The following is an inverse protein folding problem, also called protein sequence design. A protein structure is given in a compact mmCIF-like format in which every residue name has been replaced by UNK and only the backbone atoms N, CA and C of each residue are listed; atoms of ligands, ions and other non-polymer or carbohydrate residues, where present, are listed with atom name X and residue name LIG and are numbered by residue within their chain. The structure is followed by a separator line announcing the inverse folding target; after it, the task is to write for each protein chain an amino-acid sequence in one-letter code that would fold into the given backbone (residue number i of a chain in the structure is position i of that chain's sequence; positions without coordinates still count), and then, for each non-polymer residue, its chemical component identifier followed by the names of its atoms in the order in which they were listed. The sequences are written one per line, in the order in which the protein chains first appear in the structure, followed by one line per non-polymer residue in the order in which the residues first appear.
data_IF_280997052112
#
_entry.id   IF_280997052112
#
_cell.length_a   1.000
_cell.length_b   1.000
_cell.length_c   1.000
_cell.angle_alpha   90.00
_cell.angle_beta   90.00
_cell.angle_gamma   90.00
#
_symmetry.space_group_name_H-M   'P 1'
#
loop_
_entity.id
_entity.type
_entity.pdbx_description
1 polymer ?
#
# COMPACT_ATOMS: atom_id res chain seq x y z
N UNK A 1 -24.47 3.97 6.16
CA UNK A 1 -22.39 4.27 6.26
C UNK A 1 -22.14 4.64 7.59
N UNK A 2 -21.83 3.84 8.59
CA UNK A 2 -21.50 3.76 9.87
C UNK A 2 -20.10 4.64 9.93
N UNK A 3 -20.09 5.82 10.83
CA UNK A 3 -18.87 6.15 11.13
C UNK A 3 -18.41 5.71 11.80
N UNK A 4 -17.11 5.40 11.84
CA UNK A 4 -16.19 4.77 13.04
C UNK A 4 -15.55 5.63 13.86
N UNK A 5 -15.80 5.77 15.18
CA UNK A 5 -15.34 6.51 15.86
C UNK A 5 -13.39 6.43 16.47
N UNK A 6 -13.22 7.60 16.43
CA UNK A 6 -11.61 7.51 16.85
C UNK A 6 -11.29 7.61 18.26
N UNK A 7 -10.57 7.46 18.88
CA UNK A 7 -10.24 7.10 20.07
C UNK A 7 -8.76 7.93 20.65
N UNK A 8 -8.41 8.49 20.85
CA UNK A 8 -7.22 9.06 21.58
C UNK A 8 -6.91 8.38 23.11
N UNK A 9 -5.46 8.10 23.42
CA UNK A 9 -5.46 7.54 24.69
C UNK A 9 -5.14 8.86 25.44
N UNK A 10 -5.41 9.67 26.31
CA UNK A 10 -5.15 10.88 27.35
C UNK A 10 -4.11 10.06 28.48
N UNK A 11 -3.24 10.29 28.57
CA UNK A 11 -2.19 9.79 29.64
C UNK A 11 -1.97 10.79 30.48
N UNK A 12 -2.30 10.95 31.80
CA UNK A 12 -1.91 12.12 32.51
C UNK A 12 -0.95 11.76 33.26
N UNK A 13 0.24 12.60 33.28
CA UNK A 13 1.68 12.41 33.75
C UNK A 13 1.66 12.69 35.26
N UNK A 14 0.32 13.05 35.92
CA UNK A 14 0.55 12.71 37.15
C UNK A 14 0.11 11.84 38.37
N UNK A 15 -0.28 10.68 37.57
CA UNK A 15 -1.40 9.42 38.18
C UNK A 15 -1.03 8.49 37.23
N UNK A 16 -0.08 8.46 36.25
CA UNK A 16 0.64 7.76 34.98
C UNK A 16 -0.87 6.70 34.78
N UNK A 17 -2.07 7.20 34.81
CA UNK A 17 -3.57 6.57 34.20
C UNK A 17 -3.76 6.93 32.61
N UNK A 18 -3.88 5.49 32.11
CA UNK A 18 -4.18 5.94 30.62
C UNK A 18 -5.86 5.90 30.10
N UNK A 19 -6.73 6.93 29.92
CA UNK A 19 -7.80 6.57 29.39
C UNK A 19 -7.93 7.53 27.90
N UNK A 20 -9.27 6.70 27.65
CA UNK A 20 -9.44 6.81 26.30
C UNK A 20 -10.64 7.85 25.91
N UNK A 21 -10.52 8.59 25.33
CA UNK A 21 -11.38 9.73 25.16
C UNK A 21 -12.06 9.41 23.31
N UNK A 22 -12.81 9.79 22.98
CA UNK A 22 -13.50 9.72 21.85
C UNK A 22 -12.98 11.30 21.11
N UNK A 23 -12.36 10.96 20.21
CA UNK A 23 -11.80 12.47 19.47
C UNK A 23 -12.88 13.39 18.61
N UNK A 24 -13.35 14.71 19.35
CA UNK A 24 -14.69 15.24 18.75
C UNK A 24 -14.10 15.50 17.44
N UNK A 25 -12.75 16.26 17.06
CA UNK A 25 -12.15 17.07 15.91
C UNK A 25 -11.87 15.76 15.39
N UNK A 26 -11.94 15.00 14.95
CA UNK A 26 -11.15 14.21 14.42
C UNK A 26 -11.54 13.63 13.62
N UNK A 27 -10.75 13.17 11.95
CA UNK A 27 -11.67 13.08 10.39
C UNK A 27 -11.91 11.53 10.85
N UNK A 28 -13.62 11.67 11.24
CA UNK A 28 -14.24 10.10 11.05
C UNK A 28 -13.95 9.09 9.70
N UNK A 29 -13.89 7.78 10.19
CA UNK A 29 -12.78 7.11 9.13
C UNK A 29 -14.47 6.12 8.92
N UNK A 30 -14.88 5.17 7.57
CA UNK A 30 -16.08 5.28 7.22
C UNK A 30 -15.93 3.94 7.46
N UNK A 31 -17.06 2.95 8.27
CA UNK A 31 -16.89 1.54 8.41
C UNK A 31 -16.52 0.73 7.26
N UNK A 32 -16.46 1.07 5.88
CA UNK A 32 -16.37 -0.05 5.25
C UNK A 32 -14.96 0.49 4.94
N UNK A 33 -14.34 1.87 5.24
CA UNK A 33 -12.90 1.57 4.78
C UNK A 33 -11.99 0.70 6.10
N UNK A 34 -12.39 0.67 6.92
CA UNK A 34 -11.98 -0.31 7.78
C UNK A 34 -11.88 -1.70 6.96
N UNK A 35 -13.03 -2.16 6.97
CA UNK A 35 -13.70 -3.43 6.20
C UNK A 35 -12.65 -3.69 5.22
N UNK A 36 -12.45 -2.38 4.07
CA UNK A 36 -11.98 -3.12 3.13
C UNK A 36 -10.02 -2.62 3.39
N UNK A 37 -9.49 -2.45 4.66
CA UNK A 37 -8.19 -2.34 5.17
C UNK A 37 -7.81 -3.59 5.88
N UNK A 38 -8.97 -4.14 6.44
CA UNK A 38 -8.91 -5.94 7.10
C UNK A 38 -8.85 -6.78 5.82
N UNK A 39 -9.15 -6.49 4.94
CA UNK A 39 -9.22 -7.47 4.07
C UNK A 39 -8.01 -7.21 3.36
N UNK A 40 -7.32 -6.24 2.92
CA UNK A 40 -6.11 -5.69 2.47
C UNK A 40 -4.91 -6.63 3.66
N UNK A 41 -5.19 -6.30 4.78
CA UNK A 41 -4.51 -6.93 6.04
C UNK A 41 -4.34 -8.51 5.83
N UNK A 42 -5.84 -8.90 5.79
CA UNK A 42 -5.97 -10.53 5.52
C UNK A 42 -5.01 -11.35 4.59
N UNK A 43 -5.15 -10.46 3.39
CA UNK A 43 -4.20 -10.87 2.00
C UNK A 43 -2.84 -10.89 1.93
N UNK A 44 -2.40 -9.56 2.86
CA UNK A 44 -0.94 -9.56 2.99
C UNK A 44 -0.17 -10.71 4.22
N UNK A 45 -1.27 -10.84 5.17
CA UNK A 45 -1.21 -12.08 5.95
C UNK A 45 -0.85 -13.55 5.47
N UNK A 46 -2.17 -13.51 4.76
CA UNK A 46 -2.27 -14.94 3.54
C UNK A 46 -0.97 -15.14 2.60
N UNK A 47 -0.52 -14.24 2.30
CA UNK A 47 0.97 -14.02 1.33
C UNK A 47 2.42 -14.61 2.23
N UNK A 48 2.00 -14.07 3.66
CA UNK A 48 3.24 -13.95 4.30
C UNK A 48 3.64 -15.18 4.66
N UNK A 49 2.60 -15.80 5.20
CA UNK A 49 1.83 -17.37 5.17
C UNK A 49 2.68 -18.29 4.03
N UNK A 50 2.09 -18.11 3.22
CA UNK A 50 2.64 -18.33 1.55
C UNK A 50 4.33 -18.74 1.11
N UNK A 51 4.97 -17.49 1.64
CA UNK A 51 5.74 -17.31 1.47
C UNK A 51 6.93 -17.89 2.64
N UNK A 52 6.58 -17.79 3.72
CA UNK A 52 7.14 -18.47 5.30
C UNK A 52 6.89 -19.97 4.47
N UNK A 53 6.13 -20.68 3.96
CA UNK A 53 6.02 -21.80 4.12
C UNK A 53 7.10 -22.31 2.55
N UNK A 54 7.41 -21.52 1.45
CA UNK A 54 7.63 -21.87 0.83
C UNK A 54 9.13 -21.95 1.01
N UNK A 55 9.77 -20.71 1.75
CA UNK A 55 10.97 -20.47 2.03
C UNK A 55 11.53 -21.99 2.84
N UNK A 56 10.59 -22.32 3.74
CA UNK A 56 10.92 -23.54 4.96
C UNK A 56 10.84 -24.89 3.56
N UNK A 57 10.44 -24.79 2.66
CA UNK A 57 10.19 -25.97 1.61
C UNK A 57 12.03 -26.01 0.77
N UNK A 58 12.00 -24.63 0.39
CA UNK A 58 13.07 -24.28 -0.40
C UNK A 58 14.46 -25.00 0.46
N UNK A 59 14.62 -24.47 2.03
CA UNK A 59 15.69 -25.09 2.66
C UNK A 59 15.74 -25.96 2.98
N UNK A 60 14.88 -27.09 3.21
CA UNK A 60 14.79 -28.13 3.34
C UNK A 60 15.34 -29.32 2.11
N UNK A 61 14.96 -28.84 0.64
CA UNK A 61 14.93 -28.95 -0.40
C UNK A 61 16.49 -28.80 -0.54
N UNK A 62 17.05 -27.38 -0.29
CA UNK A 62 18.76 -27.06 -0.12
C UNK A 62 19.70 -28.21 0.36
N UNK A 63 19.14 -28.10 1.96
CA UNK A 63 19.62 -29.11 2.70
C UNK A 63 19.35 -30.36 2.04
N UNK A 64 18.73 -31.30 1.49
CA UNK A 64 18.53 -32.56 0.72
C UNK A 64 19.21 -33.12 -0.44
N UNK A 65 19.49 -31.90 -1.03
CA UNK A 65 19.89 -31.71 -2.43
C UNK A 65 22.10 -31.58 -1.86
N UNK A 66 22.06 -30.90 -0.98
CA UNK A 66 23.64 -30.84 -0.39
C UNK A 66 23.97 -31.92 0.48
N UNK A 67 23.11 -33.10 1.08
CA UNK A 67 23.31 -34.50 1.47
C UNK A 67 23.45 -35.32 0.30
N UNK A 68 22.38 -34.97 -0.51
CA UNK A 68 23.15 -35.99 -1.67
C UNK A 68 24.48 -35.34 -3.46
N UNK A 69 24.82 -34.43 -2.32
CA UNK A 69 26.30 -34.17 -3.30
C UNK A 69 25.50 -33.45 -4.76
N UNK A 70 24.18 -32.87 -4.56
CA UNK A 70 23.91 -32.49 -6.38
C UNK A 70 23.63 -30.90 -6.82
N UNK A 71 24.06 -30.57 -7.83
CA UNK A 71 24.07 -29.01 -8.02
C UNK A 71 23.02 -28.11 -7.12
N UNK A 72 23.14 -27.13 -6.16
CA UNK A 72 22.49 -26.19 -6.05
C UNK A 72 21.49 -25.41 -6.41
N UNK A 73 21.09 -25.64 -7.66
CA UNK A 73 20.59 -24.69 -8.82
C UNK A 73 19.72 -24.59 -8.61
N UNK A 74 18.38 -25.18 -8.36
CA UNK A 74 16.66 -25.06 -7.93
C UNK A 74 16.22 -24.01 -6.90
N UNK A 75 17.15 -23.44 -6.03
CA UNK A 75 16.69 -22.48 -4.78
C UNK A 75 16.68 -21.20 -6.09
N UNK A 76 17.52 -20.92 -6.60
CA UNK A 76 17.56 -19.55 -7.25
C UNK A 76 16.12 -19.17 -8.34
N UNK A 77 16.14 -20.26 -9.15
CA UNK A 77 14.65 -20.28 -10.05
C UNK A 77 14.16 -20.10 -9.50
N UNK A 78 13.56 -21.10 -8.18
CA UNK A 78 12.08 -21.03 -7.38
C UNK A 78 12.27 -19.35 -6.78
N UNK A 79 13.35 -18.66 -6.30
CA UNK A 79 13.10 -17.16 -5.48
C UNK A 79 12.54 -16.44 -6.73
N UNK A 80 13.01 -16.62 -8.36
CA UNK A 80 12.75 -15.69 -9.17
C UNK A 80 11.03 -15.81 -9.70
N UNK A 81 10.48 -16.78 -9.47
CA UNK A 81 9.45 -16.87 -9.72
C UNK A 81 8.27 -16.15 -8.29
N UNK A 82 8.44 -16.15 -7.13
CA UNK A 82 7.97 -15.61 -6.36
C UNK A 82 7.21 -14.14 -6.55
N UNK A 83 5.83 -14.52 -6.37
CA UNK A 83 4.85 -13.65 -6.93
C UNK A 83 4.10 -12.99 -5.60
N UNK A 84 4.32 -12.06 -5.55
CA UNK A 84 3.90 -11.42 -4.49
C UNK A 84 2.33 -10.56 -4.41
N UNK A 85 1.65 -10.22 -5.40
CA UNK A 85 0.27 -9.68 -5.55
C UNK A 85 -0.36 -8.72 -4.48
N UNK A 86 -0.60 -9.05 -3.14
CA UNK A 86 -0.96 -8.53 -2.16
C UNK A 86 -0.25 -7.16 -1.98
N UNK A 87 0.93 -7.24 -2.06
CA UNK A 87 2.62 -6.97 -1.39
C UNK A 87 2.49 -5.33 -2.89
N UNK A 88 2.29 -6.42 -4.02
CA UNK A 88 2.94 -5.53 -5.39
C UNK A 88 1.23 -4.65 -5.37
N UNK A 89 0.03 -4.63 -5.21
CA UNK A 89 -0.82 -3.60 -5.21
C UNK A 89 -0.86 -2.83 -4.02
N UNK A 90 -0.69 -3.10 -3.12
CA UNK A 90 -0.66 -1.70 -1.69
C UNK A 90 0.57 -1.05 -2.18
N UNK A 91 1.94 -1.37 -2.92
CA UNK A 91 3.18 -0.87 -3.38
C UNK A 91 2.63 0.38 -4.63
N UNK A 92 1.39 -0.14 -5.38
CA UNK A 92 1.31 0.78 -6.39
C UNK A 92 0.32 1.38 -5.94
N UNK A 93 -0.53 1.17 -4.66
CA UNK A 93 -1.91 2.38 -4.30
C UNK A 93 -0.62 3.26 -2.98
N UNK A 94 0.37 2.80 -2.69
CA UNK A 94 1.36 4.02 -2.36
C UNK A 94 1.93 5.10 -3.39
N UNK A 95 2.16 4.47 -4.34
CA UNK A 95 2.71 5.48 -5.22
C UNK A 95 1.38 6.27 -6.49
N UNK A 96 0.12 5.69 -6.46
CA UNK A 96 -0.90 6.43 -6.26
C UNK A 96 -1.00 7.34 -5.93
N UNK A 97 -1.08 7.32 -4.17
CA UNK A 97 -1.43 8.19 -3.29
C UNK A 97 0.48 9.64 -3.39
N UNK A 98 1.38 8.76 -3.67
CA UNK A 98 2.17 9.95 -3.90
C UNK A 98 2.15 10.67 -4.97
N UNK A 99 1.29 10.35 -6.37
CA UNK A 99 1.24 11.03 -7.51
C UNK A 99 -0.25 11.94 -7.46
N UNK A 100 -1.26 11.69 -6.73
CA UNK A 100 -2.05 12.18 -6.16
C UNK A 100 -1.47 13.45 -5.44
N UNK A 101 -1.08 13.59 -4.62
CA UNK A 101 -0.06 14.74 -3.66
C UNK A 101 0.44 15.71 -4.52
N UNK A 102 1.20 14.74 -5.74
CA UNK A 102 2.20 15.76 -6.61
C UNK A 102 1.10 16.45 -7.34
N UNK A 103 0.08 15.85 -8.16
CA UNK A 103 -0.91 16.74 -8.94
C UNK A 103 -2.05 17.70 -8.22
N UNK A 104 -2.34 17.36 -6.75
CA UNK A 104 -2.84 18.28 -5.84
C UNK A 104 -1.66 19.83 -5.82
N UNK A 105 -0.69 19.40 -5.42
CA UNK A 105 0.87 20.50 -5.71
C UNK A 105 0.43 21.50 -6.96
N UNK A 106 0.20 20.96 -8.22
CA UNK A 106 0.15 21.66 -9.46
C UNK A 106 -1.13 21.94 -9.80
N UNK A 107 -1.95 21.22 -9.13
CA UNK A 107 -3.71 22.34 -8.43
C UNK A 107 -3.19 23.58 -8.22
N UNK A 108 -2.60 23.40 -7.26
CA UNK A 108 -2.55 24.45 -6.49
C UNK A 108 -1.46 25.93 -7.61
N UNK A 109 -0.55 25.88 -7.53
CA UNK A 109 0.40 26.50 -8.77
C UNK A 109 -0.59 26.76 -9.97
N UNK A 110 -1.41 25.83 -10.67
CA UNK A 110 -2.40 26.46 -11.53
C UNK A 110 -3.23 27.82 -11.12
N UNK A 111 -4.04 26.86 -9.76
CA UNK A 111 -4.69 28.41 -9.28
C UNK A 111 -4.68 29.96 -9.32
N UNK A 112 -2.75 29.54 -9.15
CA UNK A 112 -1.86 30.79 -9.18
C UNK A 112 -1.77 31.73 -10.60
N UNK A 113 -1.61 30.91 -11.90
CA UNK A 113 -1.97 31.32 -13.08
C UNK A 113 -3.09 31.81 -13.78
N UNK A 114 -2.55 32.82 -14.63
CA UNK A 114 -4.38 32.76 -15.67
C UNK A 114 -4.15 32.02 -16.36
N UNK A 115 -5.59 31.52 -16.77
CA UNK A 115 -5.64 29.91 -17.41
C UNK A 115 -5.99 30.59 -18.31
N UNK A 116 -5.29 31.50 -19.20
CA UNK A 116 -4.58 31.55 -20.95
C UNK A 116 -3.77 31.58 -21.11
N UNK A 117 -2.60 31.52 -19.84
CA UNK A 117 -0.76 31.62 -20.34
C UNK A 117 -0.92 30.00 -20.73
N UNK A 118 0.41 29.60 -21.39
CA UNK A 118 0.85 28.89 -21.70
C UNK A 118 1.30 27.43 -20.56
N UNK A 119 1.76 28.17 -19.38
CA UNK A 119 2.30 28.10 -18.09
C UNK A 119 0.70 27.24 -17.40
N UNK A 120 -0.07 27.86 -17.45
CA UNK A 120 -1.42 27.12 -16.75
C UNK A 120 -1.93 25.71 -17.79
N UNK A 121 -1.88 25.94 -19.37
CA UNK A 121 -2.21 25.11 -20.15
C UNK A 121 -1.54 23.82 -19.64
N UNK A 122 -0.21 23.92 -19.45
CA UNK A 122 1.16 22.80 -19.13
C UNK A 122 0.67 22.12 -18.01
N UNK A 123 0.45 23.19 -16.84
CA UNK A 123 -0.22 22.64 -15.56
C UNK A 123 -1.06 21.47 -15.50
N UNK A 124 -2.25 22.09 -15.97
CA UNK A 124 -3.56 21.26 -16.43
C UNK A 124 -3.31 20.29 -17.20
N UNK A 125 -2.54 20.09 -18.02
CA UNK A 125 -2.16 18.78 -19.30
C UNK A 125 -1.37 17.89 -18.24
N UNK A 126 -0.49 17.93 -17.26
CA UNK A 126 0.64 17.32 -16.53
C UNK A 126 -0.38 16.84 -15.22
N UNK A 127 -1.35 17.58 -14.91
CA UNK A 127 -2.50 17.21 -13.49
C UNK A 127 -3.11 16.01 -14.39
N UNK A 128 -3.73 16.10 -15.34
CA UNK A 128 -4.63 15.57 -15.75
C UNK A 128 -3.97 13.92 -16.55
N UNK A 129 -2.96 13.91 -16.45
CA UNK A 129 -1.51 12.48 -17.12
C UNK A 129 -1.39 12.13 -15.72
N UNK A 130 -1.18 13.02 -14.80
CA UNK A 130 -0.78 12.44 -13.20
C UNK A 130 -2.12 11.52 -12.59
N UNK A 131 -3.14 12.28 -12.95
CA UNK A 131 -4.54 11.27 -12.10
C UNK A 131 -4.69 10.16 -12.63
N UNK A 132 -4.59 10.19 -13.90
CA UNK A 132 -4.88 8.83 -15.04
C UNK A 132 -3.86 7.72 -14.70
N UNK A 133 -2.52 8.27 -14.24
CA UNK A 133 -1.47 7.39 -14.44
C UNK A 133 -1.40 6.31 -12.92
N UNK A 134 -2.13 7.33 -11.81
CA UNK A 134 -2.02 7.30 -10.66
C UNK A 134 -3.94 6.28 -10.27
N UNK A 135 -4.44 6.72 -11.32
CA UNK A 135 -5.89 5.50 -11.79
C UNK A 135 -5.04 4.35 -12.24
N UNK A 136 -4.59 4.07 -13.02
CA UNK A 136 -3.95 3.04 -14.01
C UNK A 136 -3.47 1.88 -12.79
N UNK A 137 -2.77 2.67 -11.80
CA UNK A 137 -2.24 1.71 -10.59
C UNK A 137 -3.08 1.43 -9.62
N UNK A 138 -3.98 2.07 -9.47
CA UNK A 138 -4.94 1.58 -8.85
C UNK A 138 -5.53 -0.08 -9.63
N UNK A 139 -6.07 0.33 -10.80
CA UNK A 139 -6.50 -0.63 -11.64
C UNK A 139 -5.49 -2.06 -12.10
N UNK A 140 -4.45 -1.88 -11.75
CA UNK A 140 -3.29 -3.35 -11.85
C UNK A 140 -3.84 -3.45 -10.30
N UNK A 141 -4.94 -4.30 -10.03
CA UNK A 141 -5.26 -4.98 -9.02
C UNK A 141 -4.72 -6.91 -9.90
N UNK A 142 -4.16 -7.67 -8.74
CA UNK A 142 -3.25 -8.33 -9.69
C UNK A 142 -3.61 -9.23 -10.35
N UNK A 143 -3.25 -9.37 -11.57
CA UNK A 143 -3.22 -9.77 -12.50
C UNK A 143 -2.86 -11.44 -12.06
N UNK A 144 -3.53 -12.47 -11.47
CA UNK A 144 -3.02 -13.81 -11.15
C UNK A 144 -3.15 -14.69 -12.81
N UNK A 145 -1.29 -14.66 -12.74
CA UNK A 145 -1.06 -16.09 -13.69
C UNK A 145 -0.94 -17.30 -12.84
#
# INVERSE_FOLDING_TARGET
MNNVKRYDAHTSIDDFKSDWHEVKDGPMVKHSDYELLKQQFDAVVAENVALKKFCKNAAFDADDIAEMGMERGGFTDALNDINTPATEAALAEVEAKAIDGFADMLGKLYQCEKPTTARAKAFKHVVFLAVNYAKELREVAPNGN
#
